data_IF_609989265948
#
_entry.id   IF_609989265948
#
_cell.length_a   1.000
_cell.length_b   1.000
_cell.length_c   1.000
_cell.angle_alpha   90.00
_cell.angle_beta   90.00
_cell.angle_gamma   90.00
#
_symmetry.space_group_name_H-M   'P 1'
#
loop_
_entity.id
_entity.type
_entity.pdbx_description
1 polymer ?
#
# COMPACT_ATOMS: atom_id res chain seq x y z
N UNK A 1 8.43 14.99 -9.35
CA UNK A 1 8.88 14.13 -8.29
C UNK A 1 10.29 14.54 -8.23
N UNK A 2 11.09 14.22 -8.77
CA UNK A 2 12.80 14.02 -8.30
C UNK A 2 13.80 15.21 -8.39
N UNK A 3 12.91 16.21 -9.47
CA UNK A 3 13.47 17.39 -10.00
C UNK A 3 13.32 18.29 -8.12
N UNK A 4 12.08 18.19 -7.50
CA UNK A 4 11.90 18.91 -6.32
C UNK A 4 11.91 18.21 -5.01
N UNK A 5 12.36 16.80 -5.29
CA UNK A 5 12.82 15.97 -4.17
C UNK A 5 14.11 15.68 -4.02
N UNK A 6 15.39 16.53 -4.86
CA UNK A 6 16.62 16.50 -4.39
C UNK A 6 17.20 15.35 -4.86
N UNK A 7 16.05 14.62 -5.72
CA UNK A 7 16.70 12.94 -5.94
C UNK A 7 15.92 11.37 -4.83
N UNK A 8 15.30 12.60 -4.26
CA UNK A 8 14.75 11.61 -3.20
C UNK A 8 13.39 10.62 -3.64
N UNK A 9 13.75 9.40 -3.70
CA UNK A 9 12.70 8.58 -4.07
C UNK A 9 11.31 8.16 -3.26
N UNK A 10 10.34 9.34 -2.85
CA UNK A 10 9.78 9.16 -1.59
C UNK A 10 8.25 8.87 -2.07
N UNK A 11 7.49 8.52 -3.16
CA UNK A 11 6.07 8.38 -3.26
C UNK A 11 6.35 7.53 -4.66
N UNK A 12 7.02 6.67 -4.93
CA UNK A 12 6.57 6.01 -6.43
C UNK A 12 6.01 5.04 -6.46
N UNK A 13 5.43 4.43 -5.68
CA UNK A 13 4.59 3.08 -5.05
C UNK A 13 3.19 3.91 -5.50
N UNK A 14 3.22 4.90 -4.88
CA UNK A 14 1.47 5.85 -4.49
C UNK A 14 1.85 6.14 -5.93
N UNK A 15 2.33 6.85 -6.84
CA UNK A 15 2.09 7.39 -7.91
C UNK A 15 1.59 6.28 -8.90
N UNK A 16 2.85 4.90 -9.20
CA UNK A 16 2.58 3.68 -9.85
C UNK A 16 1.21 3.45 -9.75
N UNK A 17 0.98 3.34 -8.10
CA UNK A 17 -0.73 2.43 -8.20
C UNK A 17 -1.86 3.56 -8.52
N UNK A 18 -1.98 4.94 -8.37
CA UNK A 18 -3.14 5.59 -8.25
C UNK A 18 -2.56 5.94 -9.96
N UNK A 19 -1.69 5.74 -10.90
CA UNK A 19 -1.37 6.14 -12.46
C UNK A 19 -2.28 4.50 -12.82
N UNK A 20 -2.07 3.69 -12.24
CA UNK A 20 -2.76 2.41 -12.94
C UNK A 20 -4.11 2.66 -13.09
N UNK A 21 -4.50 3.08 -11.41
CA UNK A 21 -6.17 2.95 -10.97
C UNK A 21 -6.72 4.23 -11.40
N UNK A 22 -5.97 5.44 -11.98
CA UNK A 22 -6.73 6.34 -13.15
C UNK A 22 -7.15 6.02 -13.90
N UNK A 23 -6.29 4.94 -14.75
CA UNK A 23 -6.35 4.41 -16.15
C UNK A 23 -7.63 3.07 -16.16
N UNK A 24 -8.03 2.43 -14.91
CA UNK A 24 -9.16 2.08 -14.93
C UNK A 24 -10.20 2.78 -14.73
N UNK A 25 -10.30 3.46 -13.69
CA UNK A 25 -11.44 4.02 -13.58
C UNK A 25 -11.74 4.64 -14.91
N UNK A 26 -10.67 5.62 -15.23
CA UNK A 26 -11.29 6.44 -16.65
C UNK A 26 -11.92 5.42 -18.18
N UNK A 27 -10.86 4.22 -17.90
CA UNK A 27 -11.92 3.29 -18.68
C UNK A 27 -13.19 2.89 -18.34
N UNK A 28 -13.42 2.36 -17.10
CA UNK A 28 -14.77 2.27 -16.26
C UNK A 28 -15.91 3.34 -16.60
N UNK A 29 -15.51 4.57 -16.52
CA UNK A 29 -16.57 5.61 -16.36
C UNK A 29 -16.46 5.94 -17.78
N UNK A 30 -16.34 5.63 -18.78
CA UNK A 30 -16.83 5.76 -20.08
C UNK A 30 -18.29 4.81 -20.34
N UNK A 31 -18.35 3.41 -19.78
CA UNK A 31 -19.47 2.74 -19.83
C UNK A 31 -20.28 2.75 -18.79
N UNK A 32 -19.94 3.16 -17.42
CA UNK A 32 -20.97 3.21 -15.89
C UNK A 32 -20.76 4.54 -15.46
N UNK A 33 -21.78 5.01 -14.72
CA UNK A 33 -22.21 5.59 -14.13
C UNK A 33 -21.54 5.62 -12.34
N UNK A 34 -21.15 4.26 -12.17
CA UNK A 34 -20.51 3.94 -11.01
C UNK A 34 -19.50 2.79 -11.01
N UNK A 35 -18.35 2.97 -10.63
CA UNK A 35 -16.85 2.30 -10.48
C UNK A 35 -16.96 1.88 -8.86
N UNK A 36 -16.29 0.65 -8.62
CA UNK A 36 -16.42 -0.19 -7.27
C UNK A 36 -14.52 -0.29 -7.14
N UNK A 37 -14.34 -0.31 -6.25
CA UNK A 37 -12.97 -0.97 -5.70
C UNK A 37 -12.33 -2.24 -6.39
N UNK A 38 -13.26 -2.74 -6.20
CA UNK A 38 -12.99 -4.61 -7.01
C UNK A 38 -12.85 -4.29 -8.16
N UNK A 39 -13.30 -3.60 -8.74
CA UNK A 39 -13.85 -3.47 -10.24
C UNK A 39 -12.44 -2.60 -11.12
N UNK A 40 -12.35 -1.65 -10.07
CA UNK A 40 -10.72 -0.96 -10.42
C UNK A 40 -9.77 -1.61 -9.91
N UNK A 41 -9.69 -2.63 -9.32
CA UNK A 41 -8.25 -3.29 -8.83
C UNK A 41 -8.28 -4.71 -9.97
N UNK A 42 -9.64 -5.00 -10.49
CA UNK A 42 -9.74 -6.04 -11.73
C UNK A 42 -8.57 -5.09 -13.14
N UNK A 43 -9.35 -4.11 -13.18
CA UNK A 43 -9.05 -3.96 -14.02
C UNK A 43 -7.67 -2.95 -14.30
N UNK A 44 -7.30 -2.63 -13.00
CA UNK A 44 -5.89 -2.55 -13.00
C UNK A 44 -4.75 -3.46 -13.33
N UNK A 45 -5.10 -4.74 -12.91
CA UNK A 45 -4.52 -6.23 -12.67
C UNK A 45 -4.41 -6.48 -14.59
N UNK A 46 -5.27 -6.64 -15.30
CA UNK A 46 -5.31 -6.81 -16.54
C UNK A 46 -4.51 -5.76 -17.13
N UNK A 47 -4.23 -4.72 -16.51
CA UNK A 47 -3.41 -3.49 -17.71
C UNK A 47 -1.96 -3.68 -17.17
N UNK A 48 -1.71 -4.02 -16.01
CA UNK A 48 -0.50 -4.48 -15.45
C UNK A 48 0.27 -5.98 -15.68
N UNK A 49 -0.03 -6.86 -15.47
CA UNK A 49 -0.37 -8.59 -15.27
C UNK A 49 0.99 -8.43 -16.02
N UNK A 50 0.25 -8.82 -17.95
CA UNK A 50 1.27 -8.96 -18.62
C UNK A 50 2.56 -8.30 -18.74
N UNK A 51 2.32 -7.16 -18.59
CA UNK A 51 4.04 -6.65 -18.46
C UNK A 51 4.49 -6.59 -17.32
N UNK A 52 4.40 -6.98 -15.80
CA UNK A 52 4.47 -7.84 -15.07
C UNK A 52 5.41 -8.98 -15.39
N UNK A 53 5.15 -9.49 -15.49
CA UNK A 53 5.69 -10.93 -15.62
C UNK A 53 6.38 -11.24 -16.57
N UNK A 54 6.23 -10.39 -17.80
CA UNK A 54 7.17 -10.27 -18.98
C UNK A 54 8.66 -9.28 -17.99
N UNK A 55 8.51 -8.45 -16.98
CA UNK A 55 9.72 -7.85 -16.23
C UNK A 55 10.12 -8.65 -15.41
N UNK A 56 9.21 -9.49 -14.91
CA UNK A 56 10.36 -10.51 -13.72
C UNK A 56 11.43 -11.68 -14.40
N UNK A 57 10.33 -12.11 -15.51
CA UNK A 57 11.30 -13.39 -16.21
C UNK A 57 12.50 -12.53 -16.71
N UNK A 58 12.21 -10.90 -17.03
CA UNK A 58 13.89 -10.28 -17.76
C UNK A 58 14.62 -10.63 -16.49
N UNK A 59 14.21 -9.68 -15.62
CA UNK A 59 14.98 -9.71 -14.44
C UNK A 59 15.96 -11.15 -13.95
N UNK A 60 15.00 -12.22 -13.85
CA UNK A 60 15.33 -13.39 -13.45
C UNK A 60 16.81 -13.53 -14.45
N UNK A 61 16.67 -12.82 -15.56
CA UNK A 61 18.03 -13.28 -16.12
C UNK A 61 18.89 -12.34 -16.59
N UNK A 62 19.31 -11.48 -15.49
CA UNK A 62 20.40 -10.43 -15.96
C UNK A 62 20.51 -9.58 -14.07
N UNK A 63 21.48 -8.94 -14.32
CA UNK A 63 22.34 -8.30 -13.17
C UNK A 63 20.79 -7.56 -12.43
N UNK A 64 20.91 -7.28 -11.23
CA UNK A 64 19.21 -6.61 -11.10
C UNK A 64 20.03 -4.95 -10.91
N UNK A 65 19.34 -4.08 -11.14
CA UNK A 65 19.80 -2.32 -11.44
C UNK A 65 18.86 -1.85 -10.37
N UNK A 66 17.47 -2.27 -9.53
CA UNK A 66 17.28 -1.49 -8.98
C UNK A 66 16.99 -2.19 -7.79
N UNK A 67 16.39 -1.60 -6.57
CA UNK A 67 16.52 -2.02 -5.25
C UNK A 67 15.41 -2.84 -5.04
N UNK A 68 14.36 -2.76 -5.70
CA UNK A 68 13.30 -3.81 -5.80
C UNK A 68 13.59 -4.94 -6.68
N UNK A 69 14.85 -4.79 -7.67
CA UNK A 69 14.69 -6.38 -8.30
C UNK A 69 15.52 -6.74 -7.50
N UNK A 70 16.65 -6.31 -6.49
CA UNK A 70 17.42 -7.19 -5.86
C UNK A 70 16.62 -7.77 -4.67
N UNK A 71 15.67 -7.04 -3.96
CA UNK A 71 14.50 -7.65 -3.43
C UNK A 71 14.28 -9.12 -3.75
N UNK A 72 13.57 -8.76 -5.20
CA UNK A 72 12.60 -9.71 -5.85
C UNK A 72 13.52 -11.27 -6.39
N UNK A 73 15.08 -10.48 -6.34
CA UNK A 73 15.83 -12.16 -6.91
C UNK A 73 16.15 -12.41 -5.06
N UNK A 74 16.58 -11.59 -4.34
CA UNK A 74 16.42 -12.61 -3.00
C UNK A 74 15.47 -13.35 -2.52
N UNK A 75 14.82 -12.41 -1.78
CA UNK A 75 13.33 -12.67 -1.38
C UNK A 75 11.81 -13.37 -2.29
N UNK A 76 11.87 -13.40 -3.38
CA UNK A 76 10.72 -13.26 -4.47
C UNK A 76 9.80 -12.37 -3.92
N UNK A 77 9.92 -11.19 -3.14
CA UNK A 77 9.03 -9.62 -3.29
C UNK A 77 8.97 -8.87 -4.19
N UNK A 78 7.42 -9.21 -4.82
CA UNK A 78 7.42 -8.44 -6.21
C UNK A 78 6.68 -6.85 -5.42
N UNK A 79 6.66 -6.67 -4.47
CA UNK A 79 6.77 -5.33 -3.94
C UNK A 79 5.14 -4.76 -4.35
N UNK A 80 5.24 -3.36 -4.93
CA UNK A 80 3.76 -2.77 -5.04
C UNK A 80 3.72 -3.42 -6.33
N UNK A 81 4.34 -3.67 -7.41
CA UNK A 81 3.95 -4.44 -8.98
C UNK A 81 3.59 -5.64 -8.59
N UNK A 82 3.63 -6.74 -7.79
CA UNK A 82 3.23 -7.80 -7.18
C UNK A 82 1.75 -7.16 -6.96
N UNK A 83 1.23 -6.36 -5.87
CA UNK A 83 0.33 -5.32 -5.90
C UNK A 83 -0.64 -5.54 -6.85
N UNK A 84 -0.31 -4.38 -7.49
CA UNK A 84 -0.75 -4.01 -8.95
C UNK A 84 -0.94 -5.68 -9.97
N UNK A 85 -0.18 -6.29 -10.75
CA UNK A 85 -0.26 -7.51 -11.17
C UNK A 85 -1.42 -8.38 -10.31
N UNK A 86 -2.09 -8.37 -8.84
CA UNK A 86 -2.79 -9.72 -8.77
C UNK A 86 -3.83 -8.59 -8.12
N UNK A 87 -3.95 -6.82 -8.45
CA UNK A 87 -5.44 -6.48 -8.64
C UNK A 87 -5.24 -6.24 -6.55
N UNK A 88 -4.55 -5.95 -6.19
CA UNK A 88 -4.07 -4.77 -4.94
C UNK A 88 -4.64 -5.97 -4.01
N UNK A 89 -4.52 -7.23 -3.61
CA UNK A 89 -4.96 -7.80 -2.74
C UNK A 89 -5.12 -7.33 -0.80
N UNK A 90 -3.93 -6.58 -1.14
CA UNK A 90 -3.63 -5.62 0.28
C UNK A 90 -4.40 -4.75 0.75
N UNK A 91 -4.95 -3.90 -0.63
CA UNK A 91 -5.69 -3.08 -0.33
C UNK A 91 -7.39 -3.24 -0.21
N UNK A 92 -7.55 -4.41 -1.16
CA UNK A 92 -8.80 -4.83 -0.98
C UNK A 92 -9.43 -5.38 0.34
N UNK A 93 -8.15 -6.26 0.83
CA UNK A 93 -8.65 -6.81 2.49
C UNK A 93 -8.80 -5.76 3.59
N UNK A 94 -8.12 -4.52 3.63
CA UNK A 94 -8.72 -3.39 4.03
C UNK A 94 -9.75 -2.43 3.93
N UNK A 95 -9.91 -2.48 2.68
CA UNK A 95 -10.90 -1.36 1.90
C UNK A 95 -12.41 -1.98 2.80
N UNK A 96 -12.91 -3.15 3.02
CA UNK A 96 -14.31 -2.90 3.24
C UNK A 96 -14.26 -2.38 5.01
N UNK A 97 -13.29 -2.32 5.86
CA UNK A 97 -13.75 -2.12 7.16
C UNK A 97 -13.19 -0.24 7.23
N UNK A 98 -12.27 -0.26 6.13
CA UNK A 98 -11.90 1.38 6.04
C UNK A 98 -13.40 2.61 5.50
N UNK A 99 -14.24 1.61 4.81
CA UNK A 99 -15.30 1.95 4.26
C UNK A 99 -16.64 1.99 5.45
N UNK A 100 -16.35 1.19 6.38
CA UNK A 100 -17.50 0.86 7.49
C UNK A 100 -17.19 1.58 8.48
N UNK A 101 -15.60 2.15 9.04
CA UNK A 101 -15.30 3.16 9.88
C UNK A 101 -15.80 4.11 9.32
N UNK A 102 -15.56 4.69 8.40
CA UNK A 102 -16.26 5.97 7.83
C UNK A 102 -17.16 6.57 7.72
N UNK A 103 -18.28 5.02 7.43
CA UNK A 103 -19.58 5.69 7.57
C UNK A 103 -20.51 5.45 8.87
N UNK A 104 -19.16 5.09 9.80
CA UNK A 104 -19.36 5.29 11.65
C UNK A 104 -19.44 6.78 11.82
N UNK A 105 -18.96 7.96 10.95
CA UNK A 105 -18.73 9.05 11.18
C UNK A 105 -17.22 9.19 12.69
N UNK A 106 -16.34 7.97 12.14
CA UNK A 106 -14.93 8.13 12.48
C UNK A 106 -14.26 9.17 11.63
N UNK A 107 -13.31 9.82 12.83
CA UNK A 107 -12.54 11.07 12.10
C UNK A 107 -11.36 10.20 11.57
N UNK A 108 -11.39 10.53 10.08
CA UNK A 108 -10.58 10.12 8.60
C UNK A 108 -9.25 10.02 9.17
N UNK A 109 -8.56 10.74 10.32
CA UNK A 109 -7.17 10.57 10.69
C UNK A 109 -6.97 9.56 11.26
N UNK A 110 -7.68 8.81 12.60
CA UNK A 110 -8.09 7.92 13.19
C UNK A 110 -8.21 6.00 12.02
N UNK A 111 -9.44 7.16 10.96
CA UNK A 111 -9.39 5.62 9.90
C UNK A 111 -7.97 5.50 9.38
N UNK A 112 -7.29 6.64 8.64
CA UNK A 112 -5.86 6.33 7.82
C UNK A 112 -5.01 5.61 8.73
N UNK A 113 -4.85 5.69 10.19
CA UNK A 113 -3.62 5.60 11.16
C UNK A 113 -4.50 3.88 11.55
N UNK A 114 -5.77 3.43 11.75
CA UNK A 114 -6.08 2.26 11.88
C UNK A 114 -6.00 1.12 10.41
N UNK A 115 -6.11 1.95 9.21
CA UNK A 115 -6.13 0.95 7.92
C UNK A 115 -4.43 0.58 7.50
N UNK A 116 -3.35 1.95 8.25
CA UNK A 116 -1.77 2.09 7.86
C UNK A 116 -1.25 0.45 8.70
N UNK A 117 -2.13 0.61 9.81
CA UNK A 117 -1.58 -0.74 10.92
C UNK A 117 -1.86 -1.79 10.18
N UNK A 118 -3.11 -2.04 10.17
CA UNK A 118 -3.38 -3.21 9.19
C UNK A 118 -3.17 -3.75 7.87
N UNK A 119 -2.40 -2.90 6.99
CA UNK A 119 -1.44 -2.73 6.21
C UNK A 119 -0.35 -3.24 6.48
N UNK A 120 0.17 -2.43 7.52
CA UNK A 120 1.63 -3.11 8.20
C UNK A 120 1.40 -4.71 8.94
N UNK A 121 0.54 -5.27 9.48
CA UNK A 121 -0.02 -5.87 9.73
C UNK A 121 -0.16 -7.60 8.56
N UNK A 122 -0.47 -7.09 7.43
CA UNK A 122 -0.33 -7.96 6.23
C UNK A 122 0.61 -7.90 5.18
N UNK A 123 1.41 -6.74 4.84
CA UNK A 123 1.54 -6.58 3.78
C UNK A 123 3.27 -6.59 4.01
N UNK A 124 4.24 -7.71 2.90
CA UNK A 124 5.66 -7.37 2.79
C UNK A 124 6.00 -6.53 2.20
N UNK A 125 6.10 -5.17 3.51
CA UNK A 125 6.83 -3.92 2.76
C UNK A 125 8.49 -3.88 2.44
N UNK A 126 8.45 -3.67 1.23
CA UNK A 126 9.74 -3.79 0.37
C UNK A 126 10.98 -2.26 1.02
N UNK A 127 9.91 -1.28 1.43
CA UNK A 127 10.81 -0.38 2.06
C UNK A 127 11.34 -0.86 3.07
N UNK A 128 10.86 -1.73 4.52
CA UNK A 128 11.20 -2.23 5.39
C UNK A 128 12.39 -3.18 5.04
N UNK A 129 11.68 -4.27 4.20
CA UNK A 129 12.87 -4.74 3.55
C UNK A 129 14.07 -4.68 3.10
N UNK A 130 14.28 -3.83 2.37
CA UNK A 130 15.18 -2.85 2.00
C UNK A 130 16.51 -2.27 3.15
N UNK A 131 15.93 -1.78 4.11
CA UNK A 131 16.47 -0.69 4.98
C UNK A 131 16.85 -1.45 5.96
N UNK A 132 16.22 -2.60 6.57
CA UNK A 132 16.01 -3.43 7.85
C UNK A 132 16.24 -5.10 7.78
N UNK A 133 15.69 -5.29 6.80
CA UNK A 133 15.80 -7.10 6.46
C UNK A 133 14.67 -7.66 7.17
N UNK A 134 14.16 -9.39 6.94
CA UNK A 134 13.11 -9.69 7.19
C UNK A 134 12.55 -9.62 8.61
N UNK A 135 13.33 -9.80 9.87
CA UNK A 135 13.39 -9.13 11.05
C UNK A 135 12.87 -8.46 11.70
N UNK A 136 13.38 -7.02 10.84
CA UNK A 136 12.64 -5.98 11.20
C UNK A 136 11.60 -6.01 10.45
N UNK A 137 10.89 -6.72 9.30
CA UNK A 137 9.57 -6.85 8.63
C UNK A 137 8.67 -7.48 9.38
N UNK A 138 9.54 -8.99 10.01
CA UNK A 138 8.56 -9.57 11.10
C UNK A 138 8.04 -8.44 12.29
N UNK A 139 8.80 -8.41 12.99
CA UNK A 139 8.54 -7.24 14.14
C UNK A 139 7.40 -6.25 14.35
N UNK A 140 7.62 -5.42 12.69
CA UNK A 140 7.06 -4.39 12.63
C UNK A 140 5.19 -5.11 12.36
N UNK A 141 5.22 -6.69 11.25
CA UNK A 141 4.06 -7.18 11.44
C UNK A 141 3.39 -7.60 13.14
N UNK A 142 4.30 -7.82 13.60
CA UNK A 142 3.47 -8.47 14.76
C UNK A 142 3.15 -7.39 15.97
N UNK A 143 4.19 -5.83 15.88
CA UNK A 143 3.93 -4.87 16.32
C UNK A 143 2.66 -4.28 16.38
N UNK A 144 2.57 -4.46 14.60
CA UNK A 144 1.45 -3.91 14.50
C UNK A 144 -0.15 -4.42 14.82
N UNK A 145 -0.09 -5.90 14.91
CA UNK A 145 -1.12 -7.06 15.13
C UNK A 145 -1.61 -6.40 16.71
N UNK A 146 -0.37 -5.99 17.42
CA UNK A 146 -0.48 -5.39 18.86
C UNK A 146 -1.06 -4.45 18.92
N UNK A 147 -0.99 -3.38 18.11
CA UNK A 147 -1.56 -2.00 18.11
C UNK A 147 -2.77 -2.42 17.91
N UNK A 148 -3.36 -3.38 16.75
CA UNK A 148 -4.81 -3.47 16.39
C UNK A 148 -5.71 -4.11 17.52
N UNK A 149 -5.02 -5.19 18.20
CA UNK A 149 -5.67 -5.76 19.27
C UNK A 149 -5.56 -5.14 20.28
N UNK A 150 -5.21 -4.31 20.55
CA UNK A 150 -5.42 -2.98 22.03
C UNK A 150 -6.15 -2.06 21.93
N UNK A 151 -6.86 -2.01 20.57
CA UNK A 151 -7.88 -1.48 20.41
C UNK A 151 -7.72 -0.26 19.00
N UNK A 152 -6.02 -0.29 18.46
CA UNK A 152 -6.05 0.48 17.16
C UNK A 152 -5.81 2.29 17.56
N UNK A 153 -6.64 2.83 16.90
CA UNK A 153 -5.83 4.48 16.41
C UNK A 153 -7.44 4.98 17.30
N UNK A 154 -8.48 3.96 17.47
CA UNK A 154 -9.69 4.03 18.56
C UNK A 154 -10.08 3.68 19.93
N UNK A 155 -8.62 3.94 20.52
CA UNK A 155 -8.29 3.74 21.94
C UNK A 155 -7.21 4.54 22.73
N UNK A 156 -7.24 4.84 23.59
CA UNK A 156 -6.07 5.33 23.90
C UNK A 156 -4.85 4.30 24.46
N UNK A 157 -4.87 3.44 25.07
CA UNK A 157 -4.07 2.09 25.17
C UNK A 157 -3.47 2.33 23.24
N UNK A 158 -4.42 2.22 22.60
CA UNK A 158 -3.94 1.72 20.66
C UNK A 158 -2.97 2.71 20.45
N UNK A 159 -3.19 4.11 20.63
CA UNK A 159 -2.94 5.70 20.44
C UNK A 159 -1.74 5.94 21.29
N UNK A 160 -1.56 5.06 22.34
CA UNK A 160 -0.04 5.19 23.12
C UNK A 160 0.72 4.06 22.72
N UNK A 161 0.35 3.29 22.18
CA UNK A 161 1.46 1.98 21.57
C UNK A 161 1.59 2.61 20.29
N UNK A 162 0.93 3.01 19.29
CA UNK A 162 1.47 4.23 17.96
C UNK A 162 2.34 5.11 18.54
N UNK A 163 2.17 6.12 19.73
CA UNK A 163 3.06 7.24 19.38
C UNK A 163 4.57 6.55 20.16
N UNK A 164 4.66 5.12 20.67
CA UNK A 164 5.55 4.75 21.29
C UNK A 164 6.55 3.71 20.02
N UNK A 165 6.09 3.20 19.16
CA UNK A 165 6.59 3.03 18.14
C UNK A 165 6.50 3.55 16.80
N UNK A 166 5.91 4.79 16.97
CA UNK A 166 6.79 5.86 16.03
C UNK A 166 7.93 6.32 16.51
N UNK A 167 8.12 6.25 17.34
CA UNK A 167 9.60 6.82 17.82
C UNK A 167 10.81 5.88 18.08
N UNK A 168 10.12 4.40 17.93
CA UNK A 168 11.35 3.25 18.21
C UNK A 168 11.38 2.70 16.25
N UNK A 169 10.46 3.27 15.39
CA UNK A 169 10.68 3.34 13.92
C UNK A 169 11.55 3.96 13.51
N UNK A 170 11.39 5.05 13.98
CA UNK A 170 12.40 6.55 13.56
C UNK A 170 14.05 6.17 14.55
N UNK A 171 14.17 5.75 15.35
CA UNK A 171 15.14 5.72 15.75
C UNK A 171 15.86 4.18 15.42
N UNK A 172 14.91 3.26 14.38
CA UNK A 172 15.35 2.29 13.68
C UNK A 172 15.45 2.01 12.47
N UNK A 173 15.39 3.07 11.88
CA UNK A 173 15.26 3.51 10.74
C UNK A 173 13.93 2.73 9.71
N UNK A 174 12.85 1.96 10.32
CA UNK A 174 11.97 0.98 9.79
C UNK A 174 11.03 2.05 9.37
N UNK A 175 11.09 2.40 7.91
CA UNK A 175 10.02 2.98 7.14
C UNK A 175 8.79 2.40 6.45
N UNK A 176 7.91 2.33 6.94
CA UNK A 176 6.58 1.33 6.04
C UNK A 176 5.98 1.98 5.27
N UNK A 177 6.97 2.31 4.16
CA UNK A 177 7.18 3.09 2.65
C UNK A 177 5.82 2.52 2.11
N UNK A 178 5.93 1.22 1.98
CA UNK A 178 5.04 0.26 0.71
C UNK A 178 3.59 0.55 1.27
N UNK A 179 3.45 0.59 2.72
CA UNK A 179 2.06 0.58 3.38
C UNK A 179 1.77 1.27 3.30
N UNK A 180 2.54 2.86 3.61
CA UNK A 180 2.01 4.21 3.04
C UNK A 180 1.36 4.56 1.40
N UNK A 181 2.36 3.70 0.54
CA UNK A 181 1.85 3.82 -0.74
C UNK A 181 0.54 3.31 -1.22
N UNK A 182 0.39 1.80 -0.29
CA UNK A 182 -0.96 1.34 -0.46
C UNK A 182 -2.41 1.83 0.33
N UNK A 183 -1.99 2.74 1.78
CA UNK A 183 -2.96 3.37 1.79
C UNK A 183 -3.47 4.40 1.41
N UNK A 184 -2.62 5.06 0.28
CA UNK A 184 -2.81 6.06 -0.69
C UNK A 184 -3.80 5.35 -1.79
N UNK A 185 -3.59 4.33 -2.29
CA UNK A 185 -4.71 3.81 -3.28
C UNK A 185 -5.54 3.35 -2.49
N UNK A 186 -5.79 2.95 -1.03
CA UNK A 186 -7.04 2.80 0.16
C UNK A 186 -7.93 4.06 -0.39
N UNK A 187 -7.21 5.46 -0.39
CA UNK A 187 -8.01 6.49 -0.25
C UNK A 187 -8.42 6.74 -1.48
N UNK A 188 -7.44 6.60 -2.58
CA UNK A 188 -7.67 6.79 -4.09
C UNK A 188 -9.09 6.08 -4.39
N UNK A 189 -9.24 5.04 -4.19
CA UNK A 189 -10.26 4.13 -4.35
C UNK A 189 -11.57 4.63 -3.88
N UNK A 190 -11.61 4.47 -2.09
CA UNK A 190 -12.60 5.31 -1.61
C UNK A 190 -13.28 6.67 -2.32
N UNK A 191 -12.07 7.84 -2.79
CA UNK A 191 -12.13 8.86 -3.54
C UNK A 191 -13.37 8.74 -4.95
N UNK A 192 -12.94 7.64 -5.65
CA UNK A 192 -13.13 7.19 -6.96
C UNK A 192 -14.69 6.82 -6.95
N UNK A 193 -15.07 5.99 -5.72
CA UNK A 193 -16.42 5.32 -5.56
C UNK A 193 -17.29 6.14 -5.46
N UNK A 194 -16.56 7.31 -4.67
CA UNK A 194 -18.18 8.25 -3.98
C UNK A 194 -17.89 9.53 -5.03
N UNK A 195 -17.26 9.51 -5.83
CA UNK A 195 -16.89 10.74 -7.04
C UNK A 195 -18.61 10.21 -7.92
N UNK A 196 -19.30 11.23 -8.13
CA UNK A 196 -20.34 11.40 -8.84
C UNK A 196 -20.08 11.07 -10.40
N UNK A 197 -20.36 11.16 -11.47
CA UNK A 197 -20.14 11.58 -12.68
C UNK A 197 -20.43 13.11 -12.92
N UNK A 198 -19.21 13.75 -14.14
CA UNK A 198 -19.85 15.18 -14.33
C UNK A 198 -21.26 14.97 -15.26
#
# INVERSE_FOLDING_TARGET
>A
MFSVTGGVNTHKGAIFSIGLLCAAAGFQFRDQDHVTAESMAFLSSQIAKTEMEREWDNILRRPPHTKGERLFLRYGNRGIRGEAAEGYPSVLAVFPEFEKELASGAQMNAVKLQTLFRLMAITEDTNVLARCGTEALAWMKKTAGQVLTAGGAYSEKGMALIKKLDAIFTARNISPGGCADLLSAVLFLHQLEHLQPI
#
